data_IF_621973239115
#
_entry.id   IF_621973239115
#
_cell.length_a   1.000
_cell.length_b   1.000
_cell.length_c   1.000
_cell.angle_alpha   90.00
_cell.angle_beta   90.00
_cell.angle_gamma   90.00
#
_symmetry.space_group_name_H-M   'P 1'
#
loop_
_entity.id
_entity.type
_entity.pdbx_description
1 polymer ?
#
# COMPACT_ATOMS: atom_id res chain seq x y z
N UNK A 1 5.59 6.04 -12.94
CA UNK A 1 6.20 6.59 -12.43
C UNK A 1 6.08 6.39 -11.22
N UNK A 2 5.33 7.72 -10.31
CA UNK A 2 4.87 7.12 -8.62
C UNK A 2 4.50 6.30 -8.50
N UNK A 3 3.38 6.41 -8.70
CA UNK A 3 2.30 5.07 -8.45
C UNK A 3 3.32 3.73 -8.50
N UNK A 4 4.25 3.44 -9.26
CA UNK A 4 5.16 2.16 -9.52
C UNK A 4 6.42 2.14 -8.48
N UNK A 5 6.90 3.34 -8.12
CA UNK A 5 7.82 3.67 -7.00
C UNK A 5 7.21 2.84 -5.52
N UNK A 6 6.06 3.29 -5.38
CA UNK A 6 4.93 3.02 -4.34
C UNK A 6 4.85 1.33 -4.38
N UNK A 7 4.97 0.46 -5.41
CA UNK A 7 4.19 -0.61 -5.54
C UNK A 7 3.12 -0.58 -5.65
N UNK A 8 2.15 0.29 -5.91
CA UNK A 8 0.95 0.80 -6.50
C UNK A 8 0.36 0.44 -7.65
N UNK A 9 -0.92 0.41 -7.66
CA UNK A 9 -1.72 0.04 -9.21
C UNK A 9 -2.72 1.18 -9.44
N UNK A 10 -2.40 1.68 -10.72
CA UNK A 10 -3.63 2.16 -11.38
C UNK A 10 -4.75 1.11 -11.34
N UNK A 11 -5.75 1.53 -10.81
CA UNK A 11 -6.95 0.35 -11.41
C UNK A 11 -7.89 0.98 -11.70
N UNK A 12 -8.26 2.24 -12.20
CA UNK A 12 -9.24 3.05 -13.13
C UNK A 12 -8.26 3.98 -13.76
N UNK A 13 -8.64 4.43 -15.42
CA UNK A 13 -8.51 5.79 -15.66
C UNK A 13 -9.69 6.43 -16.23
N UNK A 14 -9.79 7.82 -16.53
CA UNK A 14 -10.70 8.85 -17.24
C UNK A 14 -9.36 9.71 -17.95
N UNK A 15 -10.79 10.62 -18.59
CA UNK A 15 -9.82 11.49 -19.29
C UNK A 15 -9.07 12.50 -18.23
N UNK A 16 -9.85 12.74 -17.54
CA UNK A 16 -9.39 13.38 -16.24
C UNK A 16 -8.83 13.03 -14.68
N UNK A 17 -8.85 11.77 -14.49
CA UNK A 17 -8.20 11.46 -13.50
C UNK A 17 -7.76 9.72 -13.29
N UNK A 18 -7.23 9.50 -12.28
CA UNK A 18 -6.32 8.26 -12.34
C UNK A 18 -6.86 7.80 -10.89
N UNK A 19 -7.71 6.22 -10.52
CA UNK A 19 -7.77 6.06 -9.54
C UNK A 19 -6.94 5.35 -9.14
N UNK A 20 -6.24 5.15 -7.95
CA UNK A 20 -4.74 4.54 -7.81
C UNK A 20 -5.15 3.40 -6.49
N UNK A 21 -4.37 1.77 -6.15
CA UNK A 21 -4.21 1.69 -5.44
C UNK A 21 -2.97 1.45 -4.51
N UNK A 22 -2.93 1.54 -3.25
CA UNK A 22 -1.22 1.17 -2.44
C UNK A 22 -1.70 0.77 -1.41
N UNK A 23 -0.92 -0.26 -0.85
CA UNK A 23 -0.69 -1.11 0.46
C UNK A 23 0.60 -0.66 1.30
N UNK A 24 0.48 -0.22 2.46
CA UNK A 24 1.98 0.36 2.79
C UNK A 24 1.66 0.60 4.48
N UNK A 25 2.29 0.96 5.37
CA UNK A 25 2.82 1.02 6.59
C UNK A 25 2.22 2.70 5.93
N UNK A 26 2.03 3.49 7.41
CA UNK A 26 1.65 4.88 7.65
C UNK A 26 2.68 5.66 6.93
N UNK A 27 3.99 5.47 7.09
CA UNK A 27 4.94 6.52 6.20
C UNK A 27 5.12 6.32 4.70
N UNK A 28 5.03 4.93 4.35
CA UNK A 28 4.58 4.95 3.08
C UNK A 28 3.39 5.77 2.38
N UNK A 29 1.95 5.37 3.15
CA UNK A 29 1.11 6.64 2.78
C UNK A 29 1.34 7.47 2.47
N UNK A 30 2.04 7.97 3.52
CA UNK A 30 1.63 9.70 3.92
C UNK A 30 3.07 10.01 2.63
N UNK A 31 4.15 9.81 2.32
CA UNK A 31 5.38 10.11 1.26
C UNK A 31 4.48 9.89 0.13
N UNK A 32 3.12 8.98 -0.51
CA UNK A 32 3.23 8.84 -1.87
C UNK A 32 1.96 10.41 -2.13
N UNK A 33 1.22 10.50 -0.57
CA UNK A 33 0.12 11.65 -1.02
C UNK A 33 0.74 13.17 -1.00
N UNK A 34 2.12 13.12 -0.28
CA UNK A 34 2.54 14.20 -0.48
C UNK A 34 3.08 14.49 -1.70
N UNK A 35 3.97 13.69 -2.41
CA UNK A 35 4.06 13.27 -3.99
C UNK A 35 3.22 13.76 -5.16
N UNK A 36 1.95 13.13 -4.64
CA UNK A 36 0.34 13.17 -5.12
C UNK A 36 -0.41 14.82 -4.72
N UNK A 37 0.11 15.67 -3.62
CA UNK A 37 -0.17 16.60 -4.00
C UNK A 37 -0.48 17.73 -4.71
N UNK A 38 0.71 18.15 -5.42
CA UNK A 38 0.55 18.59 -6.89
C UNK A 38 -0.71 18.34 -8.20
N UNK A 39 -0.98 16.91 -7.96
CA UNK A 39 -2.01 16.78 -9.05
C UNK A 39 -3.60 16.88 -8.57
N UNK A 40 -3.79 17.53 -7.25
CA UNK A 40 -4.67 17.39 -6.83
C UNK A 40 -4.95 15.91 -6.11
N UNK A 41 -5.80 15.59 -5.29
CA UNK A 41 -6.58 14.24 -4.65
C UNK A 41 -7.99 14.69 -4.83
N UNK A 42 -8.94 14.31 -5.85
CA UNK A 42 -10.52 14.49 -5.36
C UNK A 42 -11.22 13.72 -4.59
N UNK A 43 -11.00 12.39 -3.99
CA UNK A 43 -11.39 11.42 -3.41
C UNK A 43 -10.43 10.66 -2.76
N UNK A 44 -10.30 9.95 -1.51
CA UNK A 44 -9.89 9.22 -0.83
C UNK A 44 -10.48 8.38 0.09
N UNK A 45 -10.52 7.16 -0.33
CA UNK A 45 -10.70 5.74 0.80
C UNK A 45 -9.37 5.48 1.62
N UNK A 46 -9.59 5.03 2.72
CA UNK A 46 -8.60 4.57 3.70
C UNK A 46 -9.28 3.63 4.64
N UNK A 47 -8.71 2.22 4.95
CA UNK A 47 -8.76 1.17 5.56
C UNK A 47 -8.41 1.38 6.93
N UNK A 48 -7.54 2.53 6.92
CA UNK A 48 -7.05 2.27 8.61
C UNK A 48 -5.51 1.36 8.83
N UNK A 49 -5.28 1.27 10.06
CA UNK A 49 -4.18 0.35 10.04
C UNK A 49 -4.66 -1.25 10.57
N UNK A 50 -4.49 -2.26 9.39
CA UNK A 50 -4.73 -3.58 9.56
C UNK A 50 -3.37 -4.16 9.95
N UNK A 51 -3.23 -5.08 10.95
CA UNK A 51 -2.65 -5.91 11.70
C UNK A 51 -2.89 -7.28 11.61
N UNK A 52 -2.45 -7.62 11.16
CA UNK A 52 -2.01 -9.88 11.26
C UNK A 52 -0.84 -10.33 12.05
N UNK A 53 -0.72 -11.24 12.93
CA UNK A 53 0.31 -11.92 13.21
C UNK A 53 0.95 -12.98 11.84
N UNK A 54 2.52 -12.59 11.51
CA UNK A 54 3.19 -13.13 10.63
C UNK A 54 3.30 -14.72 10.86
N UNK A 55 2.73 -15.26 10.15
CA UNK A 55 3.06 -17.12 10.84
C UNK A 55 4.60 -17.30 10.95
N UNK A 56 5.06 -17.65 12.73
CA UNK A 56 6.10 -17.96 12.53
C UNK A 56 6.55 -19.38 12.34
N UNK A 57 7.45 -19.70 11.59
CA UNK A 57 7.40 -21.57 10.90
C UNK A 57 8.51 -22.08 12.56
N UNK A 58 7.53 -22.55 13.05
CA UNK A 58 7.87 -23.67 14.27
C UNK A 58 8.47 -25.00 13.83
N UNK A 59 9.21 -25.08 12.42
CA UNK A 59 9.73 -26.03 12.17
C UNK A 59 11.03 -26.61 12.74
N UNK A 60 11.91 -26.35 13.51
CA UNK A 60 12.74 -26.71 14.32
C UNK A 60 13.05 -27.37 15.57
N UNK A 61 11.55 -27.51 15.84
CA UNK A 61 11.69 -28.59 16.81
C UNK A 61 10.85 -30.25 16.90
N UNK A 62 10.58 -30.62 15.98
CA UNK A 62 10.49 -32.03 15.61
C UNK A 62 11.24 -32.87 15.25
N UNK A 63 12.65 -32.48 15.11
CA UNK A 63 13.72 -33.35 14.86
C UNK A 63 14.18 -34.04 15.94
N UNK A 64 13.96 -33.23 17.14
CA UNK A 64 14.36 -34.08 18.24
C UNK A 64 13.64 -35.52 18.86
N UNK A 65 13.83 -36.83 18.02
CA UNK A 65 13.47 -37.28 18.54
C UNK A 65 14.29 -38.56 18.35
#
# INVERSE_FOLDING_TARGET
>A
RIVEIFRGKIVDVSQETYTIEVTGDGEKIGAILELLKPFGIKDMARTGKVAMSRELFLEELSEGG
#
